data_IF_919947535398
#
_entry.id   IF_919947535398
#
_cell.length_a   1.000
_cell.length_b   1.000
_cell.length_c   1.000
_cell.angle_alpha   90.00
_cell.angle_beta   90.00
_cell.angle_gamma   90.00
#
_symmetry.space_group_name_H-M   'P 1'
#
loop_
_entity.id
_entity.type
_entity.pdbx_description
1 polymer ?
#
# COMPACT_ATOMS: atom_id res chain seq x y z
N UNK A 1 78.76 40.89 -41.02
CA UNK A 1 78.20 41.05 -39.90
C UNK A 1 76.73 40.58 -40.03
N UNK A 2 75.92 40.76 -41.17
CA UNK A 2 74.65 40.63 -41.48
C UNK A 2 73.88 38.83 -41.30
N UNK A 3 74.97 37.99 -41.19
CA UNK A 3 74.72 36.71 -40.93
C UNK A 3 74.51 36.27 -39.58
N UNK A 4 75.69 36.53 -38.98
CA UNK A 4 75.76 36.55 -37.55
C UNK A 4 74.33 37.10 -36.76
N UNK A 5 74.15 38.46 -37.49
CA UNK A 5 72.58 39.07 -36.73
C UNK A 5 71.43 38.49 -37.11
N UNK A 6 71.15 37.66 -38.38
CA UNK A 6 70.24 36.75 -38.68
C UNK A 6 70.18 35.54 -38.10
N UNK A 7 70.81 34.75 -37.48
CA UNK A 7 71.33 33.95 -37.21
C UNK A 7 70.99 33.74 -35.65
N UNK A 8 70.94 34.89 -34.84
CA UNK A 8 70.87 35.19 -33.27
C UNK A 8 69.35 35.89 -33.78
N UNK A 9 68.63 36.75 -34.55
CA UNK A 9 67.36 36.35 -34.49
C UNK A 9 67.01 35.22 -34.86
N UNK A 10 67.26 34.50 -35.76
CA UNK A 10 66.50 33.26 -35.90
C UNK A 10 66.04 32.25 -34.37
N UNK A 11 67.20 32.42 -33.94
CA UNK A 11 67.61 31.03 -32.81
C UNK A 11 66.79 31.87 -31.72
N UNK A 12 66.71 33.33 -31.81
CA UNK A 12 65.56 33.66 -30.70
C UNK A 12 63.86 33.67 -30.37
N UNK A 13 64.22 33.69 -32.17
CA UNK A 13 62.57 33.55 -32.40
C UNK A 13 62.25 32.08 -32.24
N UNK A 14 62.67 30.88 -32.71
CA UNK A 14 62.69 29.71 -32.33
C UNK A 14 63.00 29.39 -30.68
N UNK A 15 63.62 29.21 -30.13
CA UNK A 15 63.57 29.71 -28.77
C UNK A 15 62.07 29.81 -28.36
N UNK A 16 61.83 31.44 -28.54
CA UNK A 16 60.08 32.08 -28.34
C UNK A 16 59.08 31.47 -28.40
N UNK A 17 58.91 30.66 -29.96
CA UNK A 17 58.32 29.86 -30.42
C UNK A 17 57.99 28.67 -29.21
N UNK A 18 59.05 27.94 -28.90
CA UNK A 18 58.63 26.61 -28.28
C UNK A 18 58.69 26.59 -26.58
N UNK A 19 59.04 28.02 -26.33
CA UNK A 19 58.58 28.40 -24.69
C UNK A 19 57.23 28.61 -25.28
N UNK A 20 56.49 29.43 -26.23
CA UNK A 20 55.00 29.54 -25.97
C UNK A 20 54.30 28.72 -25.88
N UNK A 21 54.85 27.58 -27.11
CA UNK A 21 53.91 26.33 -27.26
C UNK A 21 53.97 25.15 -25.94
N UNK A 22 55.14 25.15 -25.28
CA UNK A 22 55.15 24.40 -23.90
C UNK A 22 54.14 25.19 -23.04
N UNK A 23 54.04 27.03 -22.68
CA UNK A 23 53.10 27.26 -21.95
C UNK A 23 51.83 26.63 -22.50
N UNK A 24 51.55 26.95 -23.83
CA UNK A 24 50.00 26.84 -24.24
C UNK A 24 49.61 25.30 -24.57
N UNK A 25 50.58 24.34 -24.41
CA UNK A 25 50.34 23.02 -24.05
C UNK A 25 50.22 22.60 -22.38
N UNK A 26 51.07 23.31 -21.31
CA UNK A 26 50.65 23.26 -20.04
C UNK A 26 49.12 23.66 -19.87
N UNK A 27 49.14 24.39 -20.05
CA UNK A 27 47.38 25.81 -19.84
C UNK A 27 46.39 24.63 -20.45
N UNK A 28 46.63 24.15 -21.60
CA UNK A 28 45.18 23.19 -22.21
C UNK A 28 45.58 21.76 -21.43
N UNK A 29 46.54 21.05 -21.14
CA UNK A 29 46.66 19.81 -20.48
C UNK A 29 45.93 20.67 -18.29
N UNK A 30 46.26 21.58 -17.74
CA UNK A 30 45.93 22.42 -16.49
C UNK A 30 44.36 22.43 -16.67
N UNK A 31 44.31 22.95 -17.53
CA UNK A 31 42.62 23.10 -17.80
C UNK A 31 41.50 22.70 -18.13
N UNK A 32 42.39 21.72 -19.51
CA UNK A 32 40.97 20.75 -19.90
C UNK A 32 41.48 19.33 -18.68
N UNK A 33 42.14 19.21 -18.22
CA UNK A 33 42.63 17.39 -17.60
C UNK A 33 42.56 17.81 -16.20
N UNK A 34 43.22 18.13 -15.26
CA UNK A 34 43.29 18.79 -14.22
C UNK A 34 42.10 19.85 -13.82
N UNK A 35 41.41 20.41 -14.08
CA UNK A 35 40.43 21.43 -13.81
C UNK A 35 39.11 20.58 -14.46
N UNK A 36 38.79 20.33 -16.10
CA UNK A 36 37.68 20.21 -16.31
C UNK A 36 37.51 18.47 -15.94
N UNK A 37 38.34 17.60 -15.87
CA UNK A 37 37.91 16.42 -16.02
C UNK A 37 37.81 16.25 -14.33
N UNK A 38 38.74 16.65 -13.47
CA UNK A 38 38.70 16.01 -11.94
C UNK A 38 37.75 17.08 -11.21
N UNK A 39 38.11 18.56 -11.42
CA UNK A 39 36.58 19.47 -10.77
C UNK A 39 35.54 19.05 -11.38
N UNK A 40 34.79 18.98 -12.28
CA UNK A 40 33.87 18.78 -12.69
C UNK A 40 33.10 17.83 -12.14
N UNK A 41 33.93 16.08 -12.38
CA UNK A 41 33.07 15.06 -12.75
C UNK A 41 32.90 14.98 -11.03
N UNK A 42 33.99 15.30 -9.89
CA UNK A 42 34.26 15.23 -8.78
C UNK A 42 32.97 16.26 -7.94
N UNK A 43 32.38 17.62 -8.69
CA UNK A 43 31.63 18.67 -8.38
C UNK A 43 30.18 17.70 -8.64
N UNK A 44 30.25 17.17 -9.66
CA UNK A 44 29.11 16.81 -10.47
C UNK A 44 28.38 15.30 -9.76
N UNK A 45 29.71 14.47 -9.24
CA UNK A 45 29.09 13.26 -8.59
C UNK A 45 28.26 13.60 -7.18
N UNK A 46 29.25 14.54 -6.44
CA UNK A 46 28.61 14.56 -5.48
C UNK A 46 27.34 15.32 -5.37
N UNK A 47 27.28 16.35 -6.11
CA UNK A 47 26.12 16.95 -6.71
C UNK A 47 24.78 16.38 -6.54
N UNK A 48 24.97 14.74 -7.84
CA UNK A 48 24.50 14.05 -8.14
C UNK A 48 23.85 13.30 -6.83
N UNK A 49 24.95 12.86 -6.72
CA UNK A 49 25.03 11.74 -5.12
C UNK A 49 23.74 12.35 -4.19
N UNK A 50 24.10 14.03 -3.42
CA UNK A 50 23.54 14.47 -2.33
C UNK A 50 22.13 14.92 -3.02
N UNK A 51 22.02 15.60 -4.02
CA UNK A 51 21.08 16.02 -4.48
C UNK A 51 19.69 14.96 -4.89
N UNK A 52 20.42 13.50 -5.63
CA UNK A 52 19.40 12.41 -5.44
C UNK A 52 19.02 11.77 -4.52
N UNK A 53 20.28 11.44 -3.57
CA UNK A 53 19.96 10.66 -2.34
C UNK A 53 18.86 11.92 -1.24
N UNK A 54 19.01 12.39 -1.13
CA UNK A 54 18.79 13.15 -0.17
C UNK A 54 17.45 14.27 -0.53
N UNK A 55 17.91 14.79 -1.29
CA UNK A 55 16.20 15.54 -1.41
C UNK A 55 15.71 14.94 -2.48
N UNK A 56 15.73 13.97 -3.19
CA UNK A 56 14.84 13.50 -4.11
C UNK A 56 14.51 12.05 -3.32
N UNK A 57 15.20 11.19 -3.18
CA UNK A 57 14.76 10.04 -2.55
C UNK A 57 14.33 10.18 -1.01
N UNK A 58 14.95 10.91 -0.62
CA UNK A 58 14.38 11.02 1.26
C UNK A 58 13.42 11.81 1.35
N UNK A 59 13.20 12.93 1.14
CA UNK A 59 12.21 13.76 1.12
C UNK A 59 10.76 13.90 -0.10
N UNK A 60 11.09 13.45 -1.01
CA UNK A 60 10.05 13.04 -2.02
C UNK A 60 9.51 11.67 -1.41
N UNK A 61 10.28 10.46 -1.51
CA UNK A 61 9.92 9.26 -0.91
C UNK A 61 9.08 9.12 0.66
N UNK A 62 9.93 9.46 1.15
CA UNK A 62 9.86 9.53 2.84
C UNK A 62 8.43 10.54 2.51
N UNK A 63 7.96 11.65 2.43
CA UNK A 63 7.24 12.71 3.08
C UNK A 63 5.43 12.43 2.04
N UNK A 64 6.07 12.28 0.82
CA UNK A 64 4.96 11.48 -0.56
C UNK A 64 4.37 10.65 0.10
N UNK A 65 5.37 9.62 0.04
CA UNK A 65 4.85 8.43 0.35
C UNK A 65 4.20 7.97 2.28
N UNK A 66 4.74 8.07 3.00
CA UNK A 66 4.39 8.33 4.37
C UNK A 66 2.98 9.08 4.27
N UNK A 67 2.83 10.17 3.68
CA UNK A 67 1.64 11.34 3.89
C UNK A 67 0.95 10.88 2.99
N UNK A 68 0.93 10.46 1.99
CA UNK A 68 -0.40 10.00 0.90
C UNK A 68 -0.52 8.61 1.61
N UNK A 69 0.08 7.62 1.72
CA UNK A 69 -0.46 6.30 2.13
C UNK A 69 -0.97 6.36 3.52
N UNK A 70 -0.26 6.76 4.37
CA UNK A 70 -0.92 6.97 5.81
C UNK A 70 -2.49 7.52 6.04
N UNK A 71 -1.81 9.11 5.47
CA UNK A 71 -3.33 9.95 5.73
C UNK A 71 -4.16 10.13 4.86
N UNK A 72 -4.54 9.71 3.49
CA UNK A 72 -5.11 9.32 2.18
C UNK A 72 -5.56 8.10 2.31
N UNK A 73 -4.53 7.33 2.33
CA UNK A 73 -5.33 6.11 1.81
C UNK A 73 -5.73 4.91 3.24
N UNK A 74 -4.82 5.12 4.24
CA UNK A 74 -5.56 4.35 5.27
C UNK A 74 -6.31 5.24 5.86
N UNK A 75 -6.06 6.33 6.40
CA UNK A 75 -7.52 6.88 7.01
C UNK A 75 -8.61 7.36 6.44
N UNK A 76 -8.55 7.91 5.27
CA UNK A 76 -9.69 8.55 4.42
C UNK A 76 -10.27 7.23 3.66
N UNK A 77 -9.89 6.62 2.94
CA UNK A 77 -9.87 5.57 2.42
C UNK A 77 -10.59 4.47 2.89
N UNK A 78 -9.72 3.55 4.07
CA UNK A 78 -9.99 2.55 4.86
C UNK A 78 -10.89 2.56 6.09
N UNK A 79 -10.99 3.73 6.84
CA UNK A 79 -11.68 4.07 7.77
C UNK A 79 -12.93 4.67 7.02
N UNK A 80 -13.35 5.38 5.85
CA UNK A 80 -14.90 5.36 5.86
C UNK A 80 -15.09 4.35 5.26
N UNK A 81 -14.25 3.22 4.28
CA UNK A 81 -15.03 2.14 3.57
C UNK A 81 -15.15 1.47 4.27
N UNK A 82 -14.45 1.12 5.53
CA UNK A 82 -15.51 0.35 6.88
C UNK A 82 -15.84 0.80 7.76
N UNK A 83 -15.90 1.58 8.05
CA UNK A 83 -17.40 2.25 8.75
C UNK A 83 -17.93 2.47 8.14
N UNK A 84 -18.48 2.75 6.60
CA UNK A 84 -19.93 2.91 5.59
C UNK A 84 -20.04 1.45 5.42
N UNK A 85 -19.16 -0.17 4.90
CA UNK A 85 -19.66 -0.93 4.65
C UNK A 85 -19.63 -1.79 5.69
N UNK A 86 -18.98 -1.83 6.56
CA UNK A 86 -18.93 -2.77 7.86
C UNK A 86 -19.79 -2.36 8.52
N UNK A 87 -19.83 -1.00 9.14
CA UNK A 87 -21.30 -1.04 10.11
C UNK A 87 -22.86 -0.44 9.63
N UNK A 88 -22.65 0.06 8.58
CA UNK A 88 -24.09 0.43 8.04
C UNK A 88 -24.61 -0.81 7.45
N UNK A 89 -24.19 -0.85 6.30
CA UNK A 89 -24.22 -2.05 5.08
C UNK A 89 -24.22 -3.69 5.62
N UNK A 90 -23.27 -4.06 6.28
CA UNK A 90 -23.46 -5.51 6.78
C UNK A 90 -23.79 -5.46 8.25
N UNK A 91 -23.43 -4.82 8.78
CA UNK A 91 -23.95 -5.34 10.03
C UNK A 91 -25.24 -4.51 10.63
N UNK A 92 -25.84 -3.27 10.24
CA UNK A 92 -27.28 -2.75 10.75
C UNK A 92 -28.15 -3.40 9.54
N UNK A 93 -28.03 -3.54 8.44
CA UNK A 93 -28.52 -3.50 7.35
C UNK A 93 -28.58 -4.97 7.08
N UNK A 94 -28.15 -5.87 6.49
CA UNK A 94 -28.04 -7.42 6.39
C UNK A 94 -28.10 -8.06 8.05
N UNK A 95 -27.33 -8.11 8.69
CA UNK A 95 -27.36 -9.11 9.97
C UNK A 95 -28.65 -8.57 10.68
N UNK A 96 -29.52 -7.43 10.70
CA UNK A 96 -30.54 -7.16 11.36
C UNK A 96 -31.62 -7.61 10.52
N UNK A 97 -31.90 -7.39 8.94
CA UNK A 97 -32.88 -7.89 8.14
C UNK A 97 -32.79 -9.65 8.45
N UNK A 98 -31.75 -10.49 8.16
CA UNK A 98 -31.25 -11.79 8.43
C UNK A 98 -32.06 -12.16 9.51
N UNK A 99 -31.64 -11.71 11.23
CA UNK A 99 -31.75 -12.17 12.50
C UNK A 99 -33.35 -12.12 12.47
N UNK A 100 -34.00 -11.15 12.10
CA UNK A 100 -35.31 -10.14 12.79
C UNK A 100 -36.28 -11.19 11.69
N UNK A 101 -35.77 -11.17 10.20
CA UNK A 101 -36.89 -11.52 9.78
C UNK A 101 -36.95 -12.90 9.19
N UNK A 102 -35.64 -13.41 8.79
CA UNK A 102 -35.43 -15.12 8.25
C UNK A 102 -34.79 -15.84 9.36
N UNK A 103 -34.04 -15.38 10.75
CA UNK A 103 -33.81 -16.41 12.17
C UNK A 103 -35.02 -16.41 12.91
N UNK A 104 -34.91 -15.16 13.63
CA UNK A 104 -36.22 -15.13 14.69
C UNK A 104 -37.86 -15.17 13.90
N UNK A 105 -38.32 -14.75 13.12
CA UNK A 105 -39.39 -15.05 12.29
C UNK A 105 -39.58 -16.21 12.00
N UNK A 106 -39.01 -16.43 10.58
CA UNK A 106 -39.67 -17.41 9.58
C UNK A 106 -38.97 -18.83 10.29
N UNK A 107 -37.88 -18.88 10.61
CA UNK A 107 -37.12 -20.22 11.10
C UNK A 107 -38.21 -20.71 12.75
N UNK A 108 -37.36 -19.39 13.63
CA UNK A 108 -37.82 -19.94 15.30
C UNK A 108 -39.28 -19.59 15.35
N UNK A 109 -40.42 -18.71 15.05
CA UNK A 109 -41.43 -18.51 15.22
C UNK A 109 -42.42 -19.34 14.78
N UNK A 110 -41.95 -19.36 13.31
CA UNK A 110 -42.97 -20.01 12.26
C UNK A 110 -42.66 -21.94 12.31
N UNK A 111 -41.11 -21.88 11.59
CA UNK A 111 -40.72 -23.32 10.95
C UNK A 111 -40.44 -24.16 12.46
N UNK A 112 -39.92 -23.52 13.73
CA UNK A 112 -39.76 -24.07 14.79
C UNK A 112 -40.97 -24.44 15.77
N UNK A 113 -41.04 -22.98 16.16
CA UNK A 113 -42.28 -22.86 17.64
C UNK A 113 -43.48 -23.42 16.85
N UNK A 114 -44.32 -22.66 16.18
CA UNK A 114 -45.78 -23.14 15.51
C UNK A 114 -45.59 -24.47 15.13
N UNK A 115 -44.82 -25.03 14.42
CA UNK A 115 -45.01 -26.03 13.69
C UNK A 115 -44.79 -27.59 15.05
N UNK A 116 -43.74 -27.53 15.60
CA UNK A 116 -42.60 -28.52 16.46
C UNK A 116 -43.87 -28.16 17.54
N UNK A 117 -44.24 -27.27 18.20
CA UNK A 117 -45.04 -27.13 19.44
C UNK A 117 -46.84 -27.81 19.33
N UNK A 118 -47.35 -27.37 18.08
CA UNK A 118 -48.50 -28.16 17.44
C UNK A 118 -48.42 -29.44 17.48
N UNK A 119 -47.31 -29.97 16.85
CA UNK A 119 -46.86 -31.46 16.22
C UNK A 119 -46.75 -32.27 17.72
N UNK A 120 -45.76 -31.50 18.56
CA UNK A 120 -45.78 -31.94 20.12
C UNK A 120 -46.74 -32.15 21.24
N UNK A 121 -47.56 -31.14 20.97
CA UNK A 121 -49.27 -31.17 21.83
C UNK A 121 -49.91 -31.99 21.37
N UNK A 122 -50.26 -32.63 19.66
CA UNK A 122 -51.16 -32.99 19.34
C UNK A 122 -50.72 -34.77 19.67
N UNK A 123 -49.14 -35.09 19.50
CA UNK A 123 -49.07 -35.94 20.18
C UNK A 123 -48.92 -36.42 21.68
N UNK A 124 -48.67 -35.61 22.27
CA UNK A 124 -48.96 -36.18 23.65
C UNK A 124 -50.86 -36.21 23.92
N UNK A 125 -51.36 -35.00 23.71
CA UNK A 125 -52.68 -35.18 23.54
C UNK A 125 -53.47 -36.73 23.34
N UNK A 126 -52.87 -36.64 21.79
CA UNK A 126 -53.59 -38.33 21.18
C UNK A 126 -52.94 -39.33 22.27
N UNK A 127 -51.68 -39.36 22.53
CA UNK A 127 -51.18 -40.26 23.37
C UNK A 127 -52.12 -40.63 24.49
N UNK A 128 -52.45 -39.16 25.38
CA UNK A 128 -53.09 -39.56 26.33
C UNK A 128 -54.42 -39.48 26.57
N UNK A 129 -55.56 -39.54 25.06
CA UNK A 129 -56.69 -39.59 25.12
C UNK A 129 -56.45 -41.67 24.72
N UNK A 130 -56.06 -42.20 23.95
CA UNK A 130 -55.27 -43.44 23.83
C UNK A 130 -55.11 -43.88 25.12
N UNK A 131 -54.82 -43.38 25.83
CA UNK A 131 -54.18 -44.34 27.13
C UNK A 131 -55.47 -44.49 28.04
N UNK A 132 -56.73 -43.27 27.98
CA UNK A 132 -57.97 -43.47 28.65
C UNK A 132 -58.72 -44.42 28.17
N UNK A 133 -58.66 -44.39 26.67
CA UNK A 133 -59.33 -45.19 25.86
C UNK A 133 -59.64 -46.63 26.51
N UNK A 134 -58.10 -46.77 26.63
CA UNK A 134 -57.79 -47.92 26.78
C UNK A 134 -58.03 -48.80 28.36
N UNK A 135 -57.72 -47.82 29.33
CA UNK A 135 -58.11 -47.61 30.97
C UNK A 135 -59.96 -48.55 30.64
N UNK A 136 -60.69 -47.66 30.41
CA UNK A 136 -62.06 -47.65 29.90
C UNK A 136 -62.49 -49.08 29.54
N UNK A 137 -61.33 -49.38 28.20
CA UNK A 137 -62.04 -50.45 27.98
C UNK A 137 -61.81 -51.76 28.87
N UNK A 138 -60.79 -52.20 29.03
CA UNK A 138 -60.32 -52.68 30.40
C UNK A 138 -61.29 -52.66 31.49
N UNK A 139 -61.28 -51.79 31.85
CA UNK A 139 -62.44 -51.44 32.93
C UNK A 139 -63.46 -52.21 32.79
N UNK A 140 -63.97 -52.12 31.74
CA UNK A 140 -65.86 -52.65 31.07
C UNK A 140 -65.27 -53.85 31.13
N UNK A 141 -63.78 -54.81 30.30
CA UNK A 141 -63.72 -56.35 30.19
C UNK A 141 -63.97 -57.03 31.52
N UNK A 142 -63.64 -56.09 32.87
CA UNK A 142 -63.56 -56.47 34.14
C UNK A 142 -64.64 -57.00 34.91
N UNK A 143 -65.77 -56.24 34.69
CA UNK A 143 -67.04 -56.39 35.25
C UNK A 143 -67.80 -57.06 34.74
#
# INVERSE_FOLDING_TARGET
MRAAGFFLATFFTAGFLVAAFLVADFLVAFFATAFLAVFFTAFLAAFLTAFLAAVFLVAFFAVFFTAFLAAVFLVAFLAVFFTAFLAVAFLAVFLTAFLAAVFFTAFLAVAFLATFLVAFLAAVFFTAFLAVGFFFAAFLVAM
#
